data_IF_545080972128
#
_entry.id   IF_545080972128
#
_cell.length_a   1.000
_cell.length_b   1.000
_cell.length_c   1.000
_cell.angle_alpha   90.00
_cell.angle_beta   90.00
_cell.angle_gamma   90.00
#
_symmetry.space_group_name_H-M   'P 1'
#
loop_
_entity.id
_entity.type
_entity.pdbx_description
1 polymer ?
#
# COMPACT_ATOMS: atom_id res chain seq x y z
N UNK A 1 -18.94 38.76 17.84
CA UNK A 1 -18.46 37.46 18.78
C UNK A 1 -17.81 36.73 18.15
N UNK A 2 -16.57 36.57 17.51
CA UNK A 2 -15.44 35.67 16.65
C UNK A 2 -15.75 34.37 17.73
N UNK A 3 -16.20 33.58 16.71
CA UNK A 3 -16.04 32.15 17.16
C UNK A 3 -14.93 31.49 16.92
N UNK A 4 -14.00 31.05 17.93
CA UNK A 4 -12.82 30.89 17.19
C UNK A 4 -13.26 29.47 17.29
N UNK A 5 -12.45 29.18 15.90
CA UNK A 5 -12.27 27.53 15.45
C UNK A 5 -11.57 26.92 16.16
N UNK A 6 -11.46 26.47 16.97
CA UNK A 6 -10.51 24.93 17.85
C UNK A 6 -10.63 24.07 17.09
N UNK A 7 -9.61 23.89 16.34
CA UNK A 7 -9.78 22.28 15.81
C UNK A 7 -9.71 21.38 16.72
N UNK A 8 -10.38 20.86 17.31
CA UNK A 8 -10.41 19.14 17.48
C UNK A 8 -9.28 18.35 16.65
N UNK A 9 -7.82 18.67 17.38
CA UNK A 9 -7.18 17.53 16.75
C UNK A 9 -7.55 16.12 17.79
N UNK A 10 -8.10 15.29 17.36
CA UNK A 10 -8.25 14.44 18.37
C UNK A 10 -6.30 14.37 18.90
N UNK A 11 -6.31 13.76 20.10
CA UNK A 11 -5.21 14.11 20.85
C UNK A 11 -4.59 12.25 20.25
N UNK A 12 -5.54 11.28 19.38
CA UNK A 12 -4.96 9.88 19.23
C UNK A 12 -4.21 10.37 17.83
N UNK A 13 -4.07 11.29 17.35
CA UNK A 13 -3.00 11.72 16.36
C UNK A 13 -1.91 12.45 16.47
N UNK A 14 -1.82 12.98 18.10
CA UNK A 14 -0.40 13.40 17.66
C UNK A 14 0.40 12.38 18.99
N UNK A 15 0.30 11.22 19.12
CA UNK A 15 0.63 10.09 20.15
C UNK A 15 1.30 9.01 19.19
N UNK A 16 0.97 9.27 17.35
CA UNK A 16 1.59 7.81 17.19
C UNK A 16 2.94 8.48 16.75
N UNK A 17 3.93 7.35 16.90
CA UNK A 17 5.14 7.64 16.07
C UNK A 17 5.59 7.92 14.37
N UNK A 18 6.26 8.95 13.86
CA UNK A 18 6.07 8.88 12.46
C UNK A 18 6.02 7.33 11.75
N UNK A 19 6.55 6.29 12.13
CA UNK A 19 6.49 4.80 11.67
C UNK A 19 4.73 4.55 12.02
N UNK A 20 4.10 4.22 12.89
CA UNK A 20 2.75 4.16 12.60
C UNK A 20 2.02 5.04 11.81
N UNK A 21 1.66 6.02 11.74
CA UNK A 21 1.58 7.00 10.62
C UNK A 21 1.69 6.51 9.91
N UNK A 22 3.03 5.57 8.96
CA UNK A 22 2.74 5.22 7.44
C UNK A 22 2.11 3.85 7.42
N UNK A 23 2.22 3.14 8.40
CA UNK A 23 1.66 2.07 8.15
C UNK A 23 0.07 2.27 8.54
N UNK A 24 -0.60 3.38 9.01
CA UNK A 24 -2.09 3.87 8.91
C UNK A 24 -2.20 4.61 7.58
N UNK A 25 -1.34 4.68 7.25
CA UNK A 25 -1.60 5.28 5.42
C UNK A 25 -1.02 4.38 4.79
N UNK A 26 -0.56 3.13 4.94
CA UNK A 26 -0.57 2.15 3.86
C UNK A 26 -1.97 1.44 4.25
N UNK A 27 -2.24 0.78 5.43
CA UNK A 27 -3.58 0.54 5.39
C UNK A 27 -4.75 1.76 4.74
N UNK A 28 -4.74 2.44 4.99
CA UNK A 28 -5.69 3.46 4.15
C UNK A 28 -5.89 3.71 3.26
N UNK A 29 -4.59 3.33 2.03
CA UNK A 29 -4.96 3.34 0.88
C UNK A 29 -5.15 2.42 0.45
N UNK A 30 -4.69 1.09 0.86
CA UNK A 30 -5.37 -0.09 0.75
C UNK A 30 -7.23 -0.21 0.81
N UNK A 31 -7.34 0.19 1.45
CA UNK A 31 -9.40 0.39 1.72
C UNK A 31 -9.61 1.45 0.54
N UNK A 32 -8.90 2.23 0.42
CA UNK A 32 -9.62 3.76 -1.09
C UNK A 32 -8.88 2.40 -2.20
N UNK A 33 -8.18 1.88 -2.27
CA UNK A 33 -8.15 1.27 -3.54
C UNK A 33 -9.02 0.32 -3.79
N UNK A 34 -9.58 -0.36 -2.50
CA UNK A 34 -10.68 -1.46 -2.80
C UNK A 34 -12.28 -0.75 -2.98
N UNK A 35 -12.47 0.51 -2.11
CA UNK A 35 -13.37 1.11 -2.33
C UNK A 35 -13.41 1.80 -3.67
N UNK A 36 -12.62 1.95 -4.46
CA UNK A 36 -12.31 2.69 -6.00
C UNK A 36 -12.91 1.49 -6.66
N UNK A 37 -12.24 0.15 -6.38
CA UNK A 37 -12.44 -1.41 -7.35
C UNK A 37 -14.01 -1.32 -7.18
N UNK A 38 -14.73 -1.10 -5.79
CA UNK A 38 -15.90 -1.45 -5.92
C UNK A 38 -17.25 -0.42 -6.79
N UNK A 39 -16.75 1.13 -6.97
CA UNK A 39 -17.20 1.85 -7.44
C UNK A 39 -16.65 1.75 -9.25
N UNK A 40 -15.81 0.88 -9.38
CA UNK A 40 -15.37 0.86 -10.89
C UNK A 40 -14.49 1.42 -11.32
N UNK A 41 -14.25 2.80 -10.37
CA UNK A 41 -12.81 3.57 -10.84
C UNK A 41 -11.49 3.14 -10.75
N UNK A 42 -11.11 2.21 -11.58
CA UNK A 42 -9.97 1.73 -12.08
C UNK A 42 -8.57 2.55 -11.92
N UNK A 43 -8.67 3.97 -12.49
CA UNK A 43 -7.51 4.82 -12.35
C UNK A 43 -7.20 5.32 -10.84
N UNK A 44 -8.35 5.78 -9.75
CA UNK A 44 -7.88 5.73 -9.06
C UNK A 44 -8.08 4.77 -7.98
N UNK A 45 -8.28 3.70 -7.93
CA UNK A 45 -7.76 2.36 -7.03
C UNK A 45 -6.47 1.85 -7.59
N UNK A 46 -5.97 2.15 -8.67
CA UNK A 46 -4.46 1.50 -9.31
C UNK A 46 -3.71 2.63 -8.48
N UNK A 47 -4.03 3.96 -8.39
CA UNK A 47 -3.16 5.07 -7.97
C UNK A 47 -2.87 4.70 -5.98
N UNK A 48 -4.07 4.33 -5.57
CA UNK A 48 -4.01 4.00 -4.22
C UNK A 48 -2.97 2.33 -3.78
N UNK A 49 -3.18 1.85 -4.76
CA UNK A 49 -2.50 0.24 -4.63
C UNK A 49 -1.05 0.74 -4.77
N UNK A 50 -0.75 1.36 -5.72
CA UNK A 50 0.25 1.77 -5.70
C UNK A 50 1.09 2.82 -5.06
N UNK A 51 0.08 3.93 -4.34
CA UNK A 51 0.82 4.61 -2.96
C UNK A 51 1.23 3.85 -1.76
N UNK A 52 -0.02 2.49 -1.64
CA UNK A 52 0.47 1.91 -0.73
C UNK A 52 2.01 0.69 -0.96
N UNK A 53 2.09 0.57 -2.33
CA UNK A 53 3.56 -0.29 -2.35
C UNK A 53 4.45 0.63 -2.05
N UNK A 54 4.75 2.10 -2.31
CA UNK A 54 5.59 2.75 -2.61
C UNK A 54 6.20 3.32 -1.43
N UNK A 55 4.88 3.44 -0.21
CA UNK A 55 5.17 3.51 1.56
C UNK A 55 5.40 2.69 1.58
N UNK A 56 5.03 1.78 1.44
CA UNK A 56 5.79 -0.25 2.41
C UNK A 56 7.34 -0.23 1.20
N UNK A 57 7.96 0.02 0.13
CA UNK A 57 9.28 0.07 0.06
C UNK A 57 9.74 0.88 0.53
N UNK A 58 9.38 2.34 1.19
CA UNK A 58 10.01 3.26 1.62
C UNK A 58 10.68 2.96 3.26
N UNK A 59 9.83 1.99 3.52
CA UNK A 59 9.01 2.08 5.10
C UNK A 59 10.41 0.35 5.38
N UNK A 60 10.38 -0.29 5.06
CA UNK A 60 10.22 -1.77 5.03
C UNK A 60 11.83 -1.91 4.23
N UNK A 61 11.89 -1.43 3.20
CA UNK A 61 12.64 -1.28 2.00
C UNK A 61 12.21 -2.21 1.10
N UNK A 62 12.80 -2.77 -0.24
CA UNK A 62 12.18 -3.74 -1.43
C UNK A 62 12.33 -5.03 -0.97
N UNK A 63 11.89 -5.46 0.19
CA UNK A 63 12.37 -6.82 0.51
C UNK A 63 11.21 -7.27 1.71
N UNK A 64 10.69 -8.52 1.76
CA UNK A 64 10.14 -8.97 2.82
C UNK A 64 8.62 -9.27 2.48
N UNK A 65 7.94 -9.70 3.41
CA UNK A 65 6.48 -9.98 3.41
C UNK A 65 5.64 -9.22 3.23
N UNK A 66 5.83 -7.52 4.03
CA UNK A 66 4.34 -6.76 3.35
C UNK A 66 4.53 -6.28 2.21
N UNK A 67 5.82 -5.76 1.69
CA UNK A 67 5.91 -5.40 0.12
C UNK A 67 4.85 -6.75 -0.92
N UNK A 68 5.53 -7.88 -0.62
CA UNK A 68 4.83 -9.02 -1.51
C UNK A 68 3.49 -8.74 -1.39
N UNK A 69 2.82 -8.47 -0.11
CA UNK A 69 1.39 -8.78 -0.05
C UNK A 69 1.01 -7.67 -0.97
N UNK A 70 1.24 -6.38 -0.73
CA UNK A 70 0.67 -5.37 -1.63
C UNK A 70 0.89 -5.10 -2.95
N UNK A 71 1.94 -5.96 -3.43
CA UNK A 71 2.39 -6.16 -4.63
C UNK A 71 1.09 -7.36 -5.70
N UNK A 72 0.37 -8.73 -4.37
CA UNK A 72 -0.51 -9.24 -4.71
C UNK A 72 -1.72 -8.37 -4.94
N UNK A 73 -1.90 -7.67 -3.98
CA UNK A 73 -2.78 -7.03 -4.00
C UNK A 73 -3.37 -6.33 -5.47
N UNK A 74 -2.16 -6.06 -6.27
CA UNK A 74 -2.30 -5.02 -7.18
C UNK A 74 -1.79 -6.35 -8.58
N UNK A 75 -1.59 -7.22 -8.02
CA UNK A 75 -1.32 -8.31 -9.53
C UNK A 75 -2.62 -8.70 -9.18
N UNK A 76 -3.95 -8.83 -8.66
CA UNK A 76 -5.00 -9.22 -8.32
C UNK A 76 -5.93 -8.34 -9.42
N UNK A 77 -5.87 -7.30 -8.78
CA UNK A 77 -6.68 -6.15 -8.71
C UNK A 77 -6.46 -6.02 -10.72
N UNK A 78 -5.15 -5.84 -11.47
CA UNK A 78 -4.82 -6.15 -12.80
C UNK A 78 -5.13 -7.40 -13.71
N UNK A 79 -5.32 -8.68 -12.67
CA UNK A 79 -6.01 -9.77 -13.48
C UNK A 79 -7.54 -9.55 -13.54
N UNK A 80 -8.22 -8.69 -13.08
CA UNK A 80 -9.40 -8.52 -12.51
C UNK A 80 -9.93 -7.56 -13.84
N UNK A 81 -8.87 -6.79 -14.14
CA UNK A 81 -9.11 -5.69 -15.49
C UNK A 81 -8.33 -6.27 -16.68
N UNK A 82 -8.20 -7.75 -16.97
CA UNK A 82 -7.79 -8.12 -18.01
C UNK A 82 -6.41 -7.75 -18.31
N UNK A 83 -5.65 -6.94 -17.51
CA UNK A 83 -4.60 -6.43 -17.80
C UNK A 83 -3.35 -7.56 -17.41
N UNK A 84 -2.98 -8.04 -18.46
CA UNK A 84 -2.04 -9.68 -18.07
C UNK A 84 -0.16 -9.52 -18.40
N UNK A 85 -0.23 -7.95 -18.83
CA UNK A 85 1.10 -7.50 -19.20
C UNK A 85 1.30 -7.09 -17.59
N UNK A 86 0.78 -6.15 -17.12
CA UNK A 86 1.21 -5.40 -15.98
C UNK A 86 0.97 -6.16 -14.81
N UNK A 87 -0.21 -8.01 -14.85
CA UNK A 87 -0.07 -8.65 -14.13
C UNK A 87 1.18 -9.53 -13.89
N UNK A 88 2.00 -9.59 -15.31
CA UNK A 88 3.46 -10.46 -15.46
C UNK A 88 4.26 -9.84 -14.97
N UNK A 89 4.67 -8.49 -14.90
CA UNK A 89 5.43 -7.43 -14.12
C UNK A 89 5.56 -7.68 -12.62
N UNK A 90 3.93 -7.53 -12.27
CA UNK A 90 4.35 -7.63 -10.94
C UNK A 90 4.20 -8.80 -10.23
N UNK A 91 4.28 -9.26 -10.69
CA UNK A 91 4.29 -11.20 -10.49
C UNK A 91 6.31 -11.61 -10.50
N UNK A 92 6.55 -11.20 -11.58
CA UNK A 92 8.34 -10.58 -11.20
C UNK A 92 9.11 -10.19 -10.20
N UNK A 93 8.02 -8.91 -9.96
CA UNK A 93 8.37 -8.16 -8.55
C UNK A 93 8.34 -9.09 -7.56
N UNK A 94 6.97 -9.39 -7.33
CA UNK A 94 7.05 -10.38 -6.37
C UNK A 94 7.82 -11.45 -5.54
N UNK A 95 8.58 -12.32 -7.09
CA UNK A 95 9.36 -13.34 -6.79
C UNK A 95 10.51 -12.63 -6.47
N UNK A 96 10.89 -11.39 -6.36
CA UNK A 96 12.28 -10.64 -6.78
C UNK A 96 12.37 -10.63 -5.26
N UNK A 97 11.32 -9.66 -4.57
CA UNK A 97 11.46 -9.67 -3.37
C UNK A 97 11.12 -10.83 -2.23
N UNK A 98 10.96 -12.04 -2.90
CA UNK A 98 10.55 -13.02 -1.88
C UNK A 98 11.89 -13.80 -2.12
N UNK A 99 12.80 -13.88 -3.44
CA UNK A 99 13.57 -14.56 -3.15
C UNK A 99 14.57 -14.35 -2.96
N UNK A 100 14.76 -12.23 -2.48
CA UNK A 100 15.94 -11.95 -1.83
C UNK A 100 15.48 -12.24 -0.18
N UNK A 101 14.04 -12.29 0.11
CA UNK A 101 13.72 -12.41 1.48
C UNK A 101 14.33 -13.51 2.08
N UNK A 102 14.30 -15.21 1.59
CA UNK A 102 14.44 -16.51 1.78
C UNK A 102 15.76 -16.44 1.77
N UNK A 103 16.79 -15.64 0.96
CA UNK A 103 18.45 -15.93 1.16
C UNK A 103 19.22 -15.06 2.17
N UNK A 104 17.94 -14.02 2.93
CA UNK A 104 18.35 -13.47 4.09
C UNK A 104 18.09 -14.53 5.52
N UNK A 105 16.92 -14.96 5.68
CA UNK A 105 16.50 -15.92 6.93
C UNK A 105 16.98 -17.21 6.83
N UNK A 106 18.15 -17.89 5.86
CA UNK A 106 18.54 -18.92 5.99
C UNK A 106 20.61 -19.56 6.05
N UNK A 107 20.52 -17.49 5.94
CA UNK A 107 22.37 -17.06 6.19
C UNK A 107 22.79 -17.00 7.41
#
# INVERSE_FOLDING_TARGET
MKTDFQPVIDHSMIQDSPDQLVERVIASNIVAGDDATDRGDVVQAEYFYRNAIDLAELKYGGKGAPLAYLLTILADFYESQQRLNDVTEVQRRIREVMSDYVRVELG
#
